data_IF_258003831452
#
_entry.id   IF_258003831452
#
_cell.length_a   1.000
_cell.length_b   1.000
_cell.length_c   1.000
_cell.angle_alpha   90.00
_cell.angle_beta   90.00
_cell.angle_gamma   90.00
#
_symmetry.space_group_name_H-M   'P 1'
#
loop_
_entity.id
_entity.type
_entity.pdbx_description
1 polymer ?
#
# COMPACT_ATOMS: atom_id res chain seq x y z
N UNK A 1 -10.32 -14.00 -36.35
CA UNK A 1 -9.51 -13.66 -35.57
C UNK A 1 -9.50 -14.66 -34.06
N UNK A 2 -8.93 -15.90 -33.44
CA UNK A 2 -9.36 -16.69 -32.91
C UNK A 2 -8.35 -16.83 -31.23
N UNK A 3 -8.81 -16.27 -30.15
CA UNK A 3 -8.86 -16.15 -29.09
C UNK A 3 -8.90 -17.55 -28.24
N UNK A 4 -8.29 -17.78 -27.52
CA UNK A 4 -8.22 -18.96 -26.50
C UNK A 4 -8.17 -18.24 -25.39
N UNK A 5 -9.24 -18.94 -24.65
CA UNK A 5 -9.73 -18.31 -23.15
C UNK A 5 -9.78 -19.45 -22.16
N UNK A 6 -9.78 -19.14 -21.08
CA UNK A 6 -9.52 -19.88 -19.93
C UNK A 6 -10.09 -19.49 -18.98
N UNK A 7 -10.92 -20.51 -18.22
CA UNK A 7 -11.59 -19.76 -16.82
C UNK A 7 -11.03 -19.86 -15.56
N UNK A 8 -11.30 -18.42 -14.63
CA UNK A 8 -10.82 -18.75 -13.37
C UNK A 8 -11.16 -19.25 -12.44
N UNK A 9 -10.92 -19.74 -11.60
CA UNK A 9 -11.24 -20.73 -10.61
C UNK A 9 -12.26 -20.22 -9.58
N UNK A 10 -12.76 -18.89 -9.39
CA UNK A 10 -13.76 -18.06 -9.29
C UNK A 10 -14.82 -18.07 -9.95
N UNK A 11 -14.52 -18.07 -10.89
CA UNK A 11 -15.09 -18.28 -12.86
C UNK A 11 -16.05 -19.30 -12.50
N UNK A 12 -15.59 -20.48 -12.60
CA UNK A 12 -16.20 -22.10 -12.78
C UNK A 12 -16.86 -22.03 -11.18
N UNK A 13 -16.53 -21.65 -10.36
CA UNK A 13 -17.29 -21.82 -9.06
C UNK A 13 -18.94 -21.11 -9.15
N UNK A 14 -18.94 -20.09 -10.12
CA UNK A 14 -20.38 -19.05 -10.49
C UNK A 14 -21.10 -20.21 -11.56
N UNK A 15 -20.44 -20.39 -12.35
CA UNK A 15 -20.78 -21.14 -12.99
C UNK A 15 -21.53 -22.64 -12.34
N UNK A 16 -20.41 -23.51 -11.49
CA UNK A 16 -21.17 -24.73 -11.12
C UNK A 16 -22.46 -23.86 -10.07
N UNK A 17 -22.55 -23.43 -9.15
CA UNK A 17 -24.01 -22.50 -8.51
C UNK A 17 -25.08 -22.42 -9.48
N UNK A 18 -25.13 -21.77 -10.73
CA UNK A 18 -26.23 -21.77 -11.80
C UNK A 18 -26.84 -22.57 -12.45
N UNK A 19 -25.72 -23.47 -13.14
CA UNK A 19 -25.65 -24.72 -13.02
C UNK A 19 -26.52 -25.86 -12.30
N UNK A 20 -26.38 -26.19 -11.25
CA UNK A 20 -27.13 -26.30 -9.97
C UNK A 20 -28.71 -26.27 -9.68
N UNK A 21 -28.82 -24.90 -10.22
CA UNK A 21 -29.93 -24.16 -10.07
C UNK A 21 -30.54 -24.53 -11.04
N UNK A 22 -30.06 -25.24 -12.38
CA UNK A 22 -30.80 -25.46 -13.34
C UNK A 22 -30.54 -27.07 -13.29
N UNK A 23 -30.23 -27.91 -12.39
CA UNK A 23 -30.75 -29.53 -12.53
C UNK A 23 -29.05 -30.03 -13.11
N UNK A 24 -28.91 -29.04 -13.89
CA UNK A 24 -28.08 -29.69 -14.84
C UNK A 24 -27.09 -30.87 -14.73
N UNK A 25 -25.97 -31.24 -15.09
CA UNK A 25 -25.03 -32.23 -14.97
C UNK A 25 -23.50 -31.83 -15.67
N UNK A 26 -22.39 -31.75 -15.12
CA UNK A 26 -21.44 -30.96 -15.72
C UNK A 26 -20.71 -30.96 -16.85
N UNK A 27 -21.48 -32.47 -17.77
CA UNK A 27 -21.30 -33.10 -19.20
C UNK A 27 -22.41 -33.26 -19.76
N UNK A 28 -23.20 -32.37 -19.44
CA UNK A 28 -25.16 -32.66 -19.72
C UNK A 28 -25.05 -32.65 -21.20
N UNK A 29 -25.96 -33.67 -21.74
CA UNK A 29 -26.37 -33.86 -23.52
C UNK A 29 -26.82 -32.23 -23.55
N UNK A 30 -28.00 -31.81 -22.85
CA UNK A 30 -28.78 -30.92 -23.18
C UNK A 30 -27.96 -29.47 -23.32
N UNK A 31 -26.58 -29.37 -21.79
CA UNK A 31 -25.88 -28.07 -21.83
C UNK A 31 -25.39 -28.49 -23.40
N UNK A 32 -24.16 -29.25 -23.77
CA UNK A 32 -23.52 -29.54 -25.04
C UNK A 32 -24.31 -29.07 -26.42
N UNK A 33 -25.78 -29.56 -26.38
CA UNK A 33 -26.10 -28.88 -27.45
C UNK A 33 -27.01 -27.70 -27.50
N UNK A 34 -27.62 -27.32 -26.53
CA UNK A 34 -27.46 -25.54 -25.85
C UNK A 34 -26.47 -25.08 -26.21
N UNK A 35 -25.16 -25.14 -26.04
CA UNK A 35 -23.96 -24.55 -26.20
C UNK A 35 -22.95 -24.93 -27.27
N UNK A 36 -23.48 -25.28 -28.31
CA UNK A 36 -23.01 -25.61 -29.54
C UNK A 36 -21.51 -26.61 -29.49
N UNK A 37 -21.83 -27.65 -28.50
CA UNK A 37 -20.47 -27.83 -28.10
C UNK A 37 -20.60 -29.27 -27.69
N UNK A 38 -18.98 -29.57 -27.36
CA UNK A 38 -18.81 -31.67 -27.90
C UNK A 38 -18.37 -31.96 -26.12
N UNK A 39 -19.14 -32.82 -25.45
CA UNK A 39 -18.90 -33.62 -23.84
C UNK A 39 -16.93 -33.60 -23.59
N UNK A 40 -16.13 -33.45 -25.09
CA UNK A 40 -14.86 -33.19 -24.50
C UNK A 40 -14.64 -31.73 -23.99
N UNK A 41 -15.06 -30.94 -25.01
CA UNK A 41 -15.01 -29.50 -24.72
C UNK A 41 -15.37 -28.92 -23.39
N UNK A 42 -16.62 -29.38 -23.11
CA UNK A 42 -17.26 -28.84 -21.49
C UNK A 42 -16.29 -29.45 -20.45
N UNK A 43 -15.63 -30.52 -20.62
CA UNK A 43 -14.13 -30.90 -19.73
C UNK A 43 -13.18 -30.52 -19.43
N UNK A 44 -12.73 -29.43 -21.27
CA UNK A 44 -11.74 -28.91 -21.43
C UNK A 44 -12.15 -27.63 -20.43
N UNK A 45 -13.30 -27.44 -20.91
CA UNK A 45 -13.66 -26.07 -19.58
C UNK A 45 -13.67 -26.15 -18.15
N UNK A 46 -14.17 -27.27 -17.67
CA UNK A 46 -13.94 -27.39 -16.49
C UNK A 46 -12.72 -28.02 -16.06
N UNK A 47 -12.00 -28.56 -16.70
CA UNK A 47 -10.50 -28.77 -16.52
C UNK A 47 -9.43 -27.22 -16.56
N UNK A 48 -10.61 -26.22 -16.69
CA UNK A 48 -9.53 -24.70 -17.00
C UNK A 48 -8.48 -24.83 -18.09
N UNK A 49 -8.71 -25.84 -19.22
CA UNK A 49 -7.85 -25.91 -19.96
C UNK A 49 -8.72 -24.51 -21.27
N UNK A 50 -7.40 -24.31 -22.42
CA UNK A 50 -7.98 -22.93 -23.27
C UNK A 50 -8.63 -23.83 -24.39
N UNK A 51 -9.76 -23.08 -24.35
CA UNK A 51 -10.57 -23.42 -25.14
C UNK A 51 -10.95 -22.04 -26.44
N UNK A 52 -11.80 -22.24 -27.55
CA UNK A 52 -12.18 -21.16 -28.09
C UNK A 52 -12.90 -20.22 -27.76
N UNK A 53 -12.93 -18.74 -27.96
CA UNK A 53 -13.19 -17.70 -27.46
C UNK A 53 -14.84 -17.72 -27.81
N UNK A 54 -15.46 -18.14 -28.91
CA UNK A 54 -16.98 -18.23 -29.16
C UNK A 54 -17.48 -19.49 -28.33
N UNK A 55 -16.67 -20.49 -28.17
CA UNK A 55 -17.32 -21.79 -27.40
C UNK A 55 -17.79 -21.42 -25.99
N UNK A 56 -16.48 -20.73 -25.84
CA UNK A 56 -16.38 -20.26 -24.05
C UNK A 56 -17.60 -19.14 -23.88
N UNK A 57 -17.52 -18.21 -24.93
CA UNK A 57 -19.47 -17.34 -24.78
C UNK A 57 -20.69 -18.13 -24.86
N UNK A 58 -20.37 -18.98 -25.54
CA UNK A 58 -21.49 -19.84 -25.59
C UNK A 58 -21.68 -20.85 -24.54
N UNK A 59 -20.54 -21.44 -23.64
CA UNK A 59 -20.92 -22.09 -22.59
C UNK A 59 -21.61 -20.86 -21.51
N UNK A 60 -20.91 -19.87 -21.52
CA UNK A 60 -21.48 -19.11 -19.99
C UNK A 60 -23.02 -18.70 -20.77
N UNK A 61 -23.23 -18.25 -21.87
CA UNK A 61 -24.44 -17.59 -22.34
C UNK A 61 -25.93 -18.36 -21.87
N UNK A 62 -25.94 -19.65 -21.89
CA UNK A 62 -26.64 -21.02 -22.03
C UNK A 62 -26.67 -21.16 -20.57
N UNK A 63 -25.88 -20.83 -19.45
CA UNK A 63 -25.65 -20.68 -18.45
C UNK A 63 -26.95 -19.83 -18.06
N UNK A 64 -26.84 -18.60 -18.64
CA UNK A 64 -27.60 -17.12 -18.45
C UNK A 64 -26.74 -16.04 -17.48
N UNK A 65 -25.43 -16.54 -18.25
CA UNK A 65 -24.12 -15.67 -17.70
C UNK A 65 -23.86 -15.00 -18.78
N UNK A 66 -24.33 -13.64 -18.96
CA UNK A 66 -24.11 -12.89 -20.27
C UNK A 66 -22.46 -12.04 -19.91
N UNK A 67 -22.08 -11.94 -18.77
CA UNK A 67 -20.75 -11.16 -18.54
C UNK A 67 -19.58 -12.39 -18.34
N UNK A 68 -19.62 -12.39 -19.68
CA UNK A 68 -18.20 -13.92 -19.78
C UNK A 68 -16.99 -13.80 -19.01
N UNK A 69 -16.86 -11.97 -19.24
CA UNK A 69 -15.30 -11.51 -18.93
C UNK A 69 -14.54 -11.59 -17.39
N UNK A 70 -15.78 -11.60 -16.53
CA UNK A 70 -15.62 -12.06 -15.13
C UNK A 70 -15.29 -13.21 -14.17
N UNK A 71 -15.87 -14.26 -15.89
CA UNK A 71 -15.40 -15.67 -15.60
C UNK A 71 -13.65 -15.98 -16.40
N UNK A 72 -13.57 -15.04 -17.05
CA UNK A 72 -11.85 -15.63 -17.19
C UNK A 72 -11.10 -15.40 -16.26
N UNK A 73 -10.19 -16.29 -16.55
CA UNK A 73 -8.61 -15.96 -15.40
C UNK A 73 -7.78 -15.03 -15.94
N UNK A 74 -8.05 -13.60 -15.68
CA UNK A 74 -7.22 -12.46 -15.83
C UNK A 74 -5.70 -12.62 -15.38
N UNK A 75 -5.11 -13.30 -16.23
CA UNK A 75 -3.58 -13.57 -15.45
C UNK A 75 -2.35 -12.37 -15.54
N UNK A 76 -3.11 -11.71 -16.65
CA UNK A 76 -2.29 -9.83 -16.32
C UNK A 76 -2.22 -9.52 -15.09
N UNK A 77 -3.07 -9.78 -14.23
CA UNK A 77 -2.74 -9.59 -12.58
C UNK A 77 -1.87 -10.01 -11.74
N UNK A 78 -1.83 -11.53 -12.19
CA UNK A 78 -1.05 -12.71 -11.09
C UNK A 78 0.38 -12.22 -11.96
N UNK A 79 0.60 -12.15 -13.34
CA UNK A 79 1.92 -11.53 -13.73
C UNK A 79 2.73 -10.32 -13.30
N UNK A 80 1.59 -9.45 -13.31
CA UNK A 80 2.10 -7.89 -12.31
C UNK A 80 2.11 -7.72 -11.11
N UNK A 81 1.79 -8.95 -10.22
CA UNK A 81 1.79 -9.07 -8.90
C UNK A 81 3.08 -9.48 -8.74
N UNK A 82 3.24 -10.99 -9.67
CA UNK A 82 4.59 -11.33 -9.80
C UNK A 82 5.46 -10.93 -9.57
N UNK A 83 5.72 -9.99 -10.84
CA UNK A 83 6.69 -9.06 -11.47
C UNK A 83 7.07 -7.69 -10.13
N UNK A 84 5.93 -7.20 -9.91
CA UNK A 84 6.36 -6.17 -8.21
C UNK A 84 6.78 -6.39 -7.46
N UNK A 85 6.42 -7.91 -6.92
CA UNK A 85 6.89 -8.89 -6.18
C UNK A 85 8.53 -8.63 -6.19
N UNK A 86 9.21 -9.06 -7.30
CA UNK A 86 10.36 -9.49 -7.93
C UNK A 86 10.88 -8.11 -8.00
N UNK A 87 10.43 -7.41 -8.63
CA UNK A 87 11.02 -5.73 -8.55
C UNK A 87 10.74 -5.34 -7.05
N UNK A 88 10.37 -5.56 -5.92
CA UNK A 88 10.49 -5.46 -4.74
C UNK A 88 11.64 -5.81 -3.71
N UNK A 89 11.99 -7.54 -4.48
CA UNK A 89 13.20 -8.11 -3.88
C UNK A 89 13.65 -7.43 -4.62
N UNK A 90 13.86 -7.35 -5.81
CA UNK A 90 15.31 -7.02 -6.47
C UNK A 90 16.06 -5.77 -5.88
N UNK A 91 14.84 -4.64 -5.53
CA UNK A 91 14.73 -3.83 -4.67
C UNK A 91 15.47 -4.29 -3.67
N UNK A 92 16.85 -4.39 -3.23
CA UNK A 92 17.36 -4.61 -2.13
C UNK A 92 16.55 -4.25 -0.93
N UNK A 93 15.85 -4.09 -0.46
CA UNK A 93 15.50 -3.32 1.19
C UNK A 93 16.52 -3.53 1.95
N UNK A 94 17.17 -2.68 1.96
CA UNK A 94 18.15 -2.40 2.84
C UNK A 94 17.22 -2.27 4.43
N UNK A 95 17.44 -3.43 4.79
CA UNK A 95 16.54 -4.24 6.35
C UNK A 95 18.20 -4.07 6.75
N UNK A 96 19.05 -2.83 6.79
CA UNK A 96 19.91 -2.69 7.96
C UNK A 96 20.31 -1.12 7.78
N UNK A 97 20.02 -0.13 7.90
CA UNK A 97 20.37 0.84 8.83
C UNK A 97 18.93 1.73 9.43
N UNK A 98 18.76 1.06 10.78
CA UNK A 98 18.47 2.71 11.84
C UNK A 98 18.63 3.82 11.00
N UNK A 99 17.64 4.36 10.60
CA UNK A 99 17.44 5.77 9.90
C UNK A 99 17.84 7.18 11.27
N UNK A 100 18.50 6.44 12.76
CA UNK A 100 18.58 7.14 13.43
C UNK A 100 19.38 7.97 13.32
N UNK A 101 19.60 9.00 13.55
CA UNK A 101 20.31 9.99 13.99
C UNK A 101 21.10 10.01 15.29
N UNK A 102 22.02 10.21 15.94
CA UNK A 102 22.79 10.07 16.92
C UNK A 102 22.19 11.30 18.03
N UNK A 103 21.71 11.52 18.87
CA UNK A 103 21.24 12.10 19.74
C UNK A 103 22.37 13.39 19.74
N UNK A 104 22.55 14.49 20.41
CA UNK A 104 22.94 15.20 20.47
C UNK A 104 23.48 15.63 22.28
N UNK A 105 24.64 15.28 22.63
CA UNK A 105 25.26 14.85 24.01
C UNK A 105 24.68 16.16 24.87
N UNK A 106 24.59 17.54 24.48
CA UNK A 106 23.87 18.50 25.27
C UNK A 106 22.47 18.86 25.13
N UNK A 107 21.51 17.63 24.73
CA UNK A 107 19.83 17.85 24.47
C UNK A 107 19.82 17.95 25.81
N UNK A 108 18.94 18.50 26.76
CA UNK A 108 18.49 18.45 27.99
C UNK A 108 17.36 17.20 27.89
N UNK A 109 17.34 16.34 28.95
CA UNK A 109 16.65 15.31 29.17
C UNK A 109 15.16 15.27 29.53
N UNK A 110 13.97 14.89 29.07
CA UNK A 110 13.16 14.69 28.89
C UNK A 110 12.81 14.40 30.83
N UNK A 111 12.33 14.89 31.71
CA UNK A 111 11.63 14.51 33.09
C UNK A 111 10.27 14.98 33.23
N UNK A 112 9.23 14.34 33.68
CA UNK A 112 7.91 14.47 33.86
C UNK A 112 7.16 15.34 32.76
N UNK A 113 6.84 14.03 31.33
CA UNK A 113 6.17 14.65 30.08
C UNK A 113 5.01 14.91 30.53
N UNK A 114 4.32 16.44 30.83
CA UNK A 114 3.16 16.34 30.85
C UNK A 114 2.48 16.91 29.26
N UNK A 115 1.13 15.95 29.06
CA UNK A 115 0.83 15.35 27.88
C UNK A 115 0.68 16.70 27.02
N UNK A 116 1.82 16.89 26.34
CA UNK A 116 1.34 17.70 25.21
C UNK A 116 1.69 17.45 23.66
N UNK A 117 0.56 16.27 23.50
CA UNK A 117 1.00 15.65 22.00
C UNK A 117 0.20 16.49 21.29
N UNK A 118 -0.63 16.98 21.29
CA UNK A 118 -1.47 18.27 20.26
C UNK A 118 -0.14 19.28 19.45
N UNK A 119 0.48 19.53 20.61
CA UNK A 119 1.62 20.36 19.65
C UNK A 119 2.52 19.94 19.37
N UNK A 120 3.25 18.97 19.86
CA UNK A 120 3.94 17.96 19.19
C UNK A 120 3.81 17.60 17.67
N UNK A 121 2.32 16.77 17.23
CA UNK A 121 2.02 16.71 16.58
C UNK A 121 1.50 17.70 15.43
N UNK A 122 0.99 19.14 15.85
CA UNK A 122 1.61 20.15 15.40
C UNK A 122 2.53 20.18 14.45
N UNK A 123 3.76 20.68 15.45
CA UNK A 123 4.89 20.85 15.09
C UNK A 123 5.22 19.60 14.13
N UNK A 124 5.59 18.44 14.10
CA UNK A 124 5.59 16.86 13.20
C UNK A 124 4.77 17.38 11.93
N UNK A 125 3.79 18.13 11.67
CA UNK A 125 3.32 18.07 10.61
C UNK A 125 3.72 19.11 10.02
N UNK A 126 4.00 20.53 10.78
CA UNK A 126 4.35 21.39 10.42
C UNK A 126 6.38 21.14 9.63
N UNK A 127 7.14 20.25 10.30
CA UNK A 127 8.16 19.86 9.70
C UNK A 127 8.51 19.24 9.16
N UNK A 128 7.94 18.05 8.64
CA UNK A 128 7.50 17.04 7.45
C UNK A 128 6.95 17.89 6.25
N UNK A 129 6.11 18.66 6.26
CA UNK A 129 5.53 18.96 5.03
C UNK A 129 4.31 18.35 4.52
N UNK A 130 3.42 17.35 5.94
CA UNK A 130 2.89 16.54 4.99
C UNK A 130 1.64 16.72 4.78
N UNK A 131 1.27 18.30 4.90
CA UNK A 131 0.46 18.99 4.33
C UNK A 131 0.89 19.64 2.89
N UNK A 132 1.28 19.33 1.72
CA UNK A 132 1.09 19.38 0.52
C UNK A 132 0.56 21.30 0.35
N UNK A 133 0.11 21.99 0.98
CA UNK A 133 -0.68 23.47 0.18
C UNK A 133 0.71 24.52 0.80
N UNK A 134 1.51 24.27 1.82
CA UNK A 134 2.71 24.95 2.11
C UNK A 134 3.98 24.66 1.81
N UNK A 135 4.87 25.17 1.08
CA UNK A 135 6.55 24.87 1.24
C UNK A 135 6.72 24.72 2.86
N UNK A 136 7.98 24.01 2.66
CA UNK A 136 8.80 23.57 3.72
C UNK A 136 9.25 25.31 4.43
N UNK A 137 8.35 24.87 5.45
CA UNK A 137 9.41 26.36 6.43
C UNK A 137 11.00 25.93 7.03
N UNK A 138 11.51 26.46 6.32
CA UNK A 138 13.19 26.50 6.53
C UNK A 138 13.64 27.06 8.41
N UNK A 139 12.83 27.76 8.72
CA UNK A 139 13.10 28.14 10.53
C UNK A 139 11.40 27.68 11.20
N UNK A 140 11.39 27.49 12.54
CA UNK A 140 10.27 27.24 12.92
C UNK A 140 10.49 27.90 14.47
N UNK A 141 9.96 29.12 14.80
CA UNK A 141 10.04 29.73 15.92
C UNK A 141 9.12 29.72 17.45
N UNK A 142 9.36 29.09 18.28
CA UNK A 142 8.36 28.95 19.53
C UNK A 142 8.32 29.65 20.33
N UNK A 143 7.77 30.53 20.72
CA UNK A 143 7.17 31.71 21.32
C UNK A 143 5.98 31.22 22.33
N UNK A 144 6.79 31.84 24.02
CA UNK A 144 5.58 31.63 24.91
C UNK A 144 6.17 31.92 26.13
N UNK A 145 5.66 31.54 27.31
CA UNK A 145 5.57 31.95 28.51
C UNK A 145 7.17 31.67 29.57
N UNK A 146 7.94 32.43 29.92
CA UNK A 146 9.12 32.01 30.64
C UNK A 146 8.73 30.16 31.30
N UNK A 147 9.13 29.35 31.62
CA UNK A 147 8.82 28.28 32.39
C UNK A 147 7.83 27.10 31.68
N UNK A 148 7.14 27.81 30.62
CA UNK A 148 6.22 26.62 30.01
C UNK A 148 6.66 25.28 29.16
N UNK A 149 8.25 25.02 29.60
CA UNK A 149 8.99 23.63 28.73
C UNK A 149 9.04 24.11 27.53
N UNK A 150 9.11 25.02 26.55
CA UNK A 150 9.35 24.79 25.21
C UNK A 150 10.50 24.25 24.69
N UNK A 151 11.69 24.30 25.75
CA UNK A 151 12.94 23.52 25.45
C UNK A 151 12.74 21.88 25.32
N UNK A 152 11.74 21.43 26.51
CA UNK A 152 11.35 20.41 26.71
C UNK A 152 10.27 19.89 25.65
N UNK A 153 9.55 20.63 25.49
CA UNK A 153 8.83 20.08 23.92
C UNK A 153 9.90 20.13 22.87
N UNK A 154 10.49 20.56 22.34
CA UNK A 154 12.03 20.32 20.78
C UNK A 154 12.42 19.14 21.66
N UNK A 155 13.19 19.09 22.79
CA UNK A 155 13.61 17.91 23.13
C UNK A 155 12.74 16.49 23.49
N UNK A 156 11.84 16.60 23.66
CA UNK A 156 10.87 15.48 23.18
C UNK A 156 10.31 15.12 21.78
N UNK A 157 10.55 16.13 21.05
CA UNK A 157 10.24 16.05 19.65
C UNK A 157 11.51 15.76 19.15
N UNK A 158 12.33 15.79 19.08
CA UNK A 158 13.84 14.94 18.71
C UNK A 158 13.83 13.82 19.26
N UNK A 159 13.25 13.62 20.39
CA UNK A 159 13.42 11.93 20.46
C UNK A 159 12.13 11.34 19.99
N UNK A 160 11.06 11.72 19.80
CA UNK A 160 10.25 11.08 19.00
C UNK A 160 10.65 10.68 17.47
N UNK A 161 11.30 12.47 17.02
CA UNK A 161 12.06 12.00 15.75
C UNK A 161 12.77 10.77 15.36
N UNK A 162 13.59 10.76 16.30
CA UNK A 162 14.40 10.00 16.54
C UNK A 162 14.04 8.25 16.60
N UNK A 163 13.05 8.00 16.99
CA UNK A 163 12.15 6.36 17.10
C UNK A 163 11.56 6.55 15.83
N UNK A 164 10.90 7.34 15.29
CA UNK A 164 9.89 7.33 13.49
C UNK A 164 11.13 7.12 12.58
N UNK A 165 10.47 6.72 11.61
CA UNK A 165 10.67 6.86 10.35
C UNK A 165 10.60 8.37 10.38
N UNK A 166 11.81 8.89 10.05
CA UNK A 166 12.03 10.67 9.72
C UNK A 166 12.74 10.85 8.43
N UNK A 167 12.91 11.79 7.37
CA UNK A 167 13.70 12.12 6.57
C UNK A 167 15.30 13.10 7.50
N UNK A 168 15.27 13.21 8.46
CA UNK A 168 16.24 13.64 9.01
C UNK A 168 17.62 12.90 8.79
N UNK A 169 18.73 13.32 8.86
CA UNK A 169 19.96 12.43 8.69
C UNK A 169 20.85 12.87 10.21
N UNK A 170 20.77 14.00 10.70
CA UNK A 170 21.67 14.29 11.62
C UNK A 170 20.43 15.34 11.98
N UNK A 171 20.87 15.80 13.72
CA UNK A 171 20.19 17.08 14.63
C UNK A 171 21.73 17.57 15.41
N UNK A 172 21.15 18.84 15.50
CA UNK A 172 21.95 19.63 16.05
C UNK A 172 21.29 20.03 17.59
N UNK A 173 21.84 20.65 18.33
CA UNK A 173 21.14 21.20 19.63
C UNK A 173 22.33 22.12 19.82
N UNK A 174 22.16 23.66 19.74
CA UNK A 174 22.85 24.95 19.86
C UNK A 174 22.43 25.45 21.56
N UNK A 175 22.79 25.40 22.36
CA UNK A 175 22.64 26.85 23.69
C UNK A 175 22.89 28.01 22.80
N UNK A 176 22.55 28.83 22.25
CA UNK A 176 22.88 30.35 22.07
C UNK A 176 23.14 30.72 23.53
N UNK A 177 24.28 30.72 24.02
CA UNK A 177 24.57 31.95 24.87
C UNK A 177 24.49 33.36 24.64
N UNK A 178 23.80 33.79 25.56
CA UNK A 178 23.79 35.16 25.63
C UNK A 178 25.73 35.60 25.20
N UNK A 179 26.31 35.88 24.28
CA UNK A 179 27.72 36.53 24.61
C UNK A 179 27.43 37.71 24.90
N UNK A 180 27.40 38.14 26.07
CA UNK A 180 27.22 39.34 26.27
C UNK A 180 28.97 40.40 25.97
N UNK A 181 28.29 40.74 24.15
CA UNK A 181 29.60 41.87 23.94
C UNK A 181 30.27 41.63 22.72
N UNK A 182 29.89 40.43 21.74
CA UNK A 182 30.65 41.07 20.20
C UNK A 182 29.64 39.98 19.12
N UNK A 183 29.17 41.28 18.08
CA UNK A 183 28.49 40.73 17.08
C UNK A 183 29.46 39.58 16.79
N UNK A 184 29.03 38.73 15.92
CA UNK A 184 29.24 37.82 14.49
C UNK A 184 30.05 38.44 13.73
N UNK A 185 31.50 38.14 13.17
CA UNK A 185 31.99 38.77 12.30
C UNK A 185 31.55 37.81 11.09
N UNK A 186 30.95 38.51 9.99
CA UNK A 186 30.81 37.84 8.91
C UNK A 186 31.81 38.08 7.76
#
# INVERSE_FOLDING_TARGET
>A
MAGLLRASEEGLKIIDIVRRNLEWNKTEDTWCKAALTSKATLKRFWAQNRIRRETFIDICKVVGINNWEDIIERNDIKQTELLLAAAIADIALDTETDRTFALPDNIPPVWNWLDRTSHLNTLKTLLLNTDNRIPPPNAIALVGLPGIGKTTLISQLIRQLQTENNPFVAVAWQSLEFVKGKAPQF
#
